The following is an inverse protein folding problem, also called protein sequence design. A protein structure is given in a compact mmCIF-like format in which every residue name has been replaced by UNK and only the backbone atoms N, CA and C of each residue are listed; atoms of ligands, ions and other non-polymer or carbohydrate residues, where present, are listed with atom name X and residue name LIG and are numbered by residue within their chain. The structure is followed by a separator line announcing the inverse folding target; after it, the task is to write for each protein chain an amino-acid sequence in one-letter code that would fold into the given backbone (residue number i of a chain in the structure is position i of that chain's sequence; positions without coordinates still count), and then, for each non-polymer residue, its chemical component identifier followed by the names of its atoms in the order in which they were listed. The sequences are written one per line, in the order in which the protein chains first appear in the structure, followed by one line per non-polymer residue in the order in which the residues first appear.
data_IF_200656391939
#
_entry.id   IF_200656391939
#
_cell.length_a   1.000
_cell.length_b   1.000
_cell.length_c   1.000
_cell.angle_alpha   90.00
_cell.angle_beta   90.00
_cell.angle_gamma   90.00
#
_symmetry.space_group_name_H-M   'P 1'
#
loop_
_entity.id
_entity.type
_entity.pdbx_description
1 polymer ?
#
# COMPACT_ATOMS: atom_id res chain seq x y z
N UNK A 1 15.18 -1.36 22.29
CA UNK A 1 14.64 -3.11 22.51
C UNK A 1 15.18 -3.53 21.25
N UNK A 2 15.90 -4.60 20.66
CA UNK A 2 16.07 -5.21 19.29
C UNK A 2 14.85 -5.97 18.85
N UNK A 3 14.53 -5.86 17.54
CA UNK A 3 13.77 -6.94 16.51
C UNK A 3 14.03 -8.12 16.51
N UNK A 4 14.36 -8.94 17.17
CA UNK A 4 14.93 -9.98 17.52
C UNK A 4 15.64 -10.74 18.37
N UNK A 5 16.42 -11.70 18.98
CA UNK A 5 16.79 -11.98 20.06
C UNK A 5 17.87 -10.65 20.44
N UNK A 6 18.36 -10.64 21.44
CA UNK A 6 19.26 -10.09 22.47
C UNK A 6 20.73 -9.48 21.24
N UNK A 7 21.22 -10.55 20.76
CA UNK A 7 22.42 -10.72 20.23
C UNK A 7 22.50 -10.89 18.48
N UNK A 8 21.09 -10.28 18.26
CA UNK A 8 21.21 -10.52 16.54
C UNK A 8 21.49 -8.61 15.98
N UNK A 9 22.19 -9.34 14.76
CA UNK A 9 22.35 -7.99 14.10
C UNK A 9 21.60 -8.19 13.01
N UNK A 10 21.63 -6.68 12.34
CA UNK A 10 20.32 -6.33 11.11
C UNK A 10 20.95 -7.54 9.98
N UNK A 11 20.20 -7.89 9.01
CA UNK A 11 20.85 -8.90 8.10
C UNK A 11 20.96 -7.87 6.94
N UNK A 12 20.38 -6.71 6.77
CA UNK A 12 21.00 -5.81 5.95
C UNK A 12 21.58 -4.65 6.50
N UNK A 13 22.76 -4.18 5.58
CA UNK A 13 22.81 -2.62 5.81
C UNK A 13 22.41 -1.52 5.70
N UNK A 14 22.48 -0.49 6.55
CA UNK A 14 21.57 0.61 6.40
C UNK A 14 20.63 1.07 5.38
N UNK A 15 21.79 1.40 4.36
CA UNK A 15 22.08 2.24 3.04
C UNK A 15 20.95 0.86 2.19
N UNK A 16 21.11 -0.32 2.15
CA UNK A 16 20.17 -1.15 1.27
C UNK A 16 18.76 -1.45 2.37
N UNK A 17 18.55 -1.09 3.60
CA UNK A 17 17.43 -1.15 4.25
C UNK A 17 16.40 0.44 3.94
N UNK A 18 17.29 1.01 3.43
CA UNK A 18 16.38 2.51 3.25
C UNK A 18 16.18 2.39 1.91
N UNK A 19 17.14 2.02 0.76
CA UNK A 19 16.53 2.06 -0.51
C UNK A 19 15.35 0.48 -0.33
N UNK A 20 15.27 -0.42 0.06
CA UNK A 20 13.94 -1.31 0.61
C UNK A 20 13.01 -0.54 0.39
N UNK A 21 13.03 0.33 1.54
CA UNK A 21 11.77 1.08 1.92
C UNK A 21 11.56 2.55 0.77
N UNK A 22 11.84 2.85 0.48
CA UNK A 22 11.33 3.68 -1.27
C UNK A 22 11.37 3.08 -1.91
N UNK A 23 11.62 1.79 -2.26
CA UNK A 23 10.71 0.84 -3.24
C UNK A 23 9.69 0.19 -2.47
N UNK A 24 9.15 0.02 -1.61
CA UNK A 24 8.06 -0.60 -1.20
C UNK A 24 7.38 0.52 -1.60
N UNK A 25 7.13 2.32 -0.92
CA UNK A 25 6.34 3.04 -1.11
C UNK A 25 6.10 3.46 -2.42
N UNK A 26 7.14 2.84 -3.39
CA UNK A 26 6.36 3.62 -4.88
C UNK A 26 5.87 2.42 -5.49
N UNK A 27 4.22 3.01 -5.47
CA UNK A 27 3.29 1.88 -5.70
C UNK A 27 2.79 2.61 -6.92
N UNK A 28 1.57 2.23 -7.37
CA UNK A 28 0.61 3.01 -8.71
C UNK A 28 0.03 4.06 -8.24
N UNK A 29 -0.37 4.41 -6.80
CA UNK A 29 -0.95 5.36 -6.16
C UNK A 29 -0.43 6.32 -6.50
N UNK A 30 1.09 6.29 -6.28
CA UNK A 30 2.38 7.78 -6.63
C UNK A 30 2.16 8.24 -7.70
N UNK A 31 2.33 6.86 -8.70
CA UNK A 31 1.98 7.35 -10.38
C UNK A 31 0.80 7.91 -10.68
N UNK A 32 -0.78 7.79 -10.37
CA UNK A 32 -1.76 7.88 -10.49
C UNK A 32 -2.37 9.39 -9.57
N UNK A 33 -2.07 9.38 -8.77
CA UNK A 33 -2.33 10.68 -7.42
C UNK A 33 -1.70 11.68 -7.44
N UNK A 34 0.01 11.18 -7.72
CA UNK A 34 1.05 12.63 -7.32
C UNK A 34 0.52 13.62 -8.23
N UNK A 35 -0.15 13.36 -9.64
CA UNK A 35 -0.59 14.74 -10.07
C UNK A 35 -1.45 14.72 -10.49
N UNK A 36 -2.69 13.80 -10.23
CA UNK A 36 -3.90 14.10 -10.27
C UNK A 36 -4.44 15.08 -8.82
N UNK A 37 -4.38 14.34 -8.01
CA UNK A 37 -4.72 14.95 -6.60
C UNK A 37 -4.57 16.49 -6.26
N UNK A 38 -3.06 16.44 -6.35
CA UNK A 38 -2.55 18.30 -5.95
C UNK A 38 -3.40 19.00 -6.87
N UNK A 39 -3.62 18.95 -8.20
CA UNK A 39 -4.77 19.78 -9.47
C UNK A 39 -5.86 19.73 -8.77
N UNK A 40 -6.90 18.24 -8.23
CA UNK A 40 -8.05 18.33 -7.81
C UNK A 40 -8.27 19.41 -7.03
N UNK A 41 -7.50 19.20 -6.05
CA UNK A 41 -7.52 20.17 -4.72
C UNK A 41 -7.10 21.86 -5.19
N UNK A 42 -6.38 21.47 -6.06
CA UNK A 42 -6.06 23.23 -6.88
C UNK A 42 -7.66 24.13 -7.23
N UNK A 43 -8.56 23.20 -8.00
CA UNK A 43 -9.69 23.61 -8.82
C UNK A 43 -10.60 23.08 -7.66
N UNK A 44 -11.10 22.66 -6.57
CA UNK A 44 -11.66 22.65 -5.87
C UNK A 44 -11.30 22.82 -4.35
N UNK A 45 -10.87 23.54 -4.21
CA UNK A 45 -10.16 23.72 -2.16
C UNK A 45 -10.98 23.80 -1.50
N UNK A 46 -11.15 23.04 -0.34
CA UNK A 46 -11.79 23.09 0.80
C UNK A 46 -12.47 24.69 1.47
N UNK A 47 -11.72 25.16 1.60
CA UNK A 47 -11.03 26.68 2.47
C UNK A 47 -11.25 27.54 1.45
N UNK A 48 -9.68 27.78 0.36
CA UNK A 48 -9.50 28.94 -0.38
C UNK A 48 -10.83 29.07 -1.39
N UNK A 49 -10.31 29.57 -2.34
CA UNK A 49 -10.97 30.32 -3.63
C UNK A 49 -10.09 29.64 -4.37
N UNK A 50 -10.72 28.45 -5.51
CA UNK A 50 -10.00 27.77 -6.42
C UNK A 50 -9.48 28.83 -7.10
N UNK A 51 -7.69 27.92 -7.47
CA UNK A 51 -6.73 28.39 -8.35
C UNK A 51 -6.02 29.45 -8.48
N UNK A 52 -6.33 29.89 -7.26
CA UNK A 52 -5.38 30.85 -6.46
C UNK A 52 -4.02 30.51 -5.40
N UNK A 53 -3.43 31.80 -5.23
CA UNK A 53 -2.11 30.86 -4.39
C UNK A 53 -2.48 30.27 -3.25
N UNK A 54 -3.30 30.66 -2.38
CA UNK A 54 -3.97 29.83 -1.21
C UNK A 54 -4.02 28.76 -1.33
N UNK A 55 -5.07 28.63 -2.60
CA UNK A 55 -5.55 26.94 -3.14
C UNK A 55 -4.38 26.06 -3.47
N UNK A 56 -3.25 26.85 -3.95
CA UNK A 56 -2.39 26.11 -4.36
C UNK A 56 -1.32 25.34 -3.27
N UNK A 57 -1.61 26.63 -2.13
CA UNK A 57 -0.72 26.15 -0.74
C UNK A 57 -1.19 25.14 -0.15
N UNK A 58 -2.43 25.29 -0.02
CA UNK A 58 -3.72 24.22 0.36
C UNK A 58 -3.47 22.94 -0.19
N UNK A 59 -3.81 23.03 -1.44
CA UNK A 59 -3.56 21.43 -2.15
C UNK A 59 -2.26 20.89 -1.72
N UNK A 60 -1.04 21.44 -1.89
CA UNK A 60 -0.55 20.35 -1.40
C UNK A 60 -0.52 20.36 0.13
N UNK A 61 -1.18 21.08 0.96
CA UNK A 61 -0.87 20.54 2.17
C UNK A 61 -1.86 19.39 2.49
N UNK A 62 -2.46 19.22 1.78
CA UNK A 62 -3.48 18.12 1.98
C UNK A 62 -3.11 16.82 1.12
N UNK A 63 -2.27 16.89 -0.37
CA UNK A 63 -1.77 16.32 -0.65
C UNK A 63 -0.70 15.47 0.02
N UNK A 64 0.16 16.13 0.66
CA UNK A 64 1.59 15.91 1.95
C UNK A 64 0.43 15.05 2.87
N UNK A 65 -0.61 15.47 3.48
CA UNK A 65 -1.13 14.86 4.29
C UNK A 65 -1.74 13.52 4.14
N UNK A 66 -2.20 13.32 3.22
CA UNK A 66 -2.30 11.60 3.04
C UNK A 66 -1.67 11.34 2.81
N UNK A 67 -0.08 11.21 1.39
CA UNK A 67 0.93 10.58 1.34
C UNK A 67 1.80 10.84 2.50
N UNK A 68 1.99 11.50 3.43
CA UNK A 68 2.97 12.00 4.21
C UNK A 68 2.79 11.09 5.81
N UNK A 69 3.82 11.26 6.57
CA UNK A 69 3.20 10.69 7.59
C UNK A 69 2.34 9.89 8.67
N UNK A 70 1.09 10.52 8.22
CA UNK A 70 -0.28 9.93 8.66
C UNK A 70 -0.26 8.17 7.65
N UNK A 71 -0.37 8.05 6.45
CA UNK A 71 -0.04 6.92 5.91
C UNK A 71 1.19 5.70 6.13
N UNK A 72 2.21 6.48 6.50
CA UNK A 72 3.39 5.54 7.03
C UNK A 72 3.72 5.50 8.71
N UNK A 73 2.71 5.85 9.62
CA UNK A 73 2.64 6.02 10.76
C UNK A 73 1.79 4.45 11.10
N UNK A 74 0.59 3.93 10.13
CA UNK A 74 -0.25 3.00 10.40
C UNK A 74 1.16 1.92 9.91
N UNK A 75 1.49 1.84 8.63
CA UNK A 75 2.08 0.78 8.59
C UNK A 75 3.41 0.56 9.18
N UNK A 76 4.27 1.50 9.84
CA UNK A 76 4.91 1.45 10.98
C UNK A 76 4.57 0.88 12.47
N UNK A 77 3.33 1.07 12.84
CA UNK A 77 2.69 0.42 13.89
C UNK A 77 2.31 -1.16 13.81
N UNK A 78 1.59 -1.32 12.54
CA UNK A 78 1.87 -2.90 12.34
C UNK A 78 2.64 -3.79 11.88
N UNK A 79 3.75 -2.87 11.37
CA UNK A 79 4.59 -3.45 10.87
C UNK A 79 5.70 -3.93 12.32
N UNK A 80 6.12 -2.93 12.91
CA UNK A 80 6.43 -3.20 14.10
C UNK A 80 5.87 -4.37 14.82
N UNK A 81 4.38 -4.16 14.91
CA UNK A 81 3.81 -5.36 16.21
C UNK A 81 3.74 -6.41 15.59
N UNK A 82 4.16 -6.74 14.08
CA UNK A 82 4.40 -8.22 13.54
C UNK A 82 6.35 -8.59 13.43
N UNK A 83 6.58 -7.63 13.51
CA UNK A 83 8.37 -7.66 13.85
C UNK A 83 8.04 -8.09 14.71
N UNK A 84 8.02 -7.19 15.97
CA UNK A 84 8.32 -7.64 17.22
C UNK A 84 7.51 -9.21 17.80
N UNK A 85 6.34 -9.66 17.35
CA UNK A 85 5.62 -10.87 17.60
C UNK A 85 6.21 -12.05 16.83
N UNK A 86 6.97 -11.72 15.67
CA UNK A 86 7.42 -13.07 14.56
C UNK A 86 9.07 -12.85 15.21
N UNK A 87 9.72 -11.70 15.21
CA UNK A 87 10.99 -12.00 15.56
C UNK A 87 11.48 -12.12 17.23
N UNK A 88 10.94 -11.17 17.92
CA UNK A 88 11.19 -11.12 19.65
C UNK A 88 10.67 -12.09 20.59
N UNK A 89 9.14 -12.53 19.99
CA UNK A 89 8.77 -13.83 20.49
C UNK A 89 8.25 -14.66 20.12
N UNK A 90 8.87 -14.81 18.87
CA UNK A 90 9.17 -16.42 17.87
C UNK A 90 7.51 -16.83 17.50
N UNK A 91 6.49 -16.25 17.30
CA UNK A 91 5.00 -16.34 17.01
C UNK A 91 5.53 -16.62 15.38
N UNK A 92 4.51 -17.05 14.55
CA UNK A 92 4.10 -17.04 13.60
C UNK A 92 3.96 -15.59 12.98
N UNK A 93 4.16 -15.21 11.45
CA UNK A 93 3.87 -13.76 11.18
C UNK A 93 2.19 -13.62 10.61
N UNK A 94 1.25 -13.61 11.45
CA UNK A 94 0.17 -13.36 11.58
C UNK A 94 -0.49 -12.48 12.23
N UNK A 95 -1.65 -11.85 11.85
CA UNK A 95 -1.85 -10.09 12.45
C UNK A 95 -2.72 -11.00 13.36
N UNK A 96 -3.43 -11.86 13.89
CA UNK A 96 -3.81 -12.53 15.13
C UNK A 96 -2.85 -12.49 16.30
N UNK A 97 -1.55 -13.01 15.86
CA UNK A 97 -0.57 -13.58 17.04
C UNK A 97 0.31 -11.87 17.63
N UNK A 98 0.03 -10.70 17.27
CA UNK A 98 0.25 -9.50 17.04
C UNK A 98 -0.68 -9.04 18.30
N UNK A 99 -1.78 -9.47 18.51
CA UNK A 99 -3.13 -9.33 19.24
C UNK A 99 -2.69 -10.54 20.53
N UNK A 100 -1.95 -11.18 21.18
CA UNK A 100 -1.78 -12.27 22.07
C UNK A 100 -1.40 -11.25 23.29
N UNK A 101 -1.10 -10.12 23.69
CA UNK A 101 -1.18 -9.53 24.84
C UNK A 101 -2.39 -9.08 24.89
N UNK A 102 -3.53 -8.96 24.56
CA UNK A 102 -4.50 -8.40 24.80
C UNK A 102 -5.66 -9.76 25.00
N UNK A 103 -5.31 -10.50 24.09
CA UNK A 103 -6.38 -11.88 23.74
C UNK A 103 -5.83 -13.14 24.68
N UNK A 104 -4.92 -13.03 24.92
CA UNK A 104 -3.78 -14.34 25.42
C UNK A 104 -3.68 -15.44 24.08
N UNK A 105 -4.26 -16.96 24.71
CA UNK A 105 -3.98 -17.88 23.85
C UNK A 105 -5.03 -18.24 22.85
N UNK A 106 -6.08 -17.12 23.09
CA UNK A 106 -7.56 -16.82 22.32
C UNK A 106 -7.08 -17.17 20.66
N UNK A 107 -6.17 -15.92 20.36
CA UNK A 107 -5.30 -16.49 18.84
C UNK A 107 -5.02 -17.21 18.61
N UNK A 108 -5.19 -18.69 19.35
CA UNK A 108 -4.85 -20.06 18.68
C UNK A 108 -5.75 -20.34 18.11
N UNK A 109 -7.28 -19.59 18.73
CA UNK A 109 -8.63 -20.99 18.29
C UNK A 109 -9.40 -19.74 17.19
N UNK A 110 -10.69 -20.01 17.14
CA UNK A 110 -11.14 -19.20 15.96
C UNK A 110 -11.54 -18.19 16.30
N UNK A 111 -11.01 -17.20 17.15
CA UNK A 111 -11.17 -15.38 16.81
C UNK A 111 -9.69 -15.63 16.53
N UNK A 112 -8.58 -16.08 16.67
CA UNK A 112 -7.44 -15.54 16.11
C UNK A 112 -7.53 -15.80 14.15
N UNK A 113 -8.00 -17.09 14.04
CA UNK A 113 -8.70 -17.03 12.78
C UNK A 113 -9.63 -16.54 11.76
N UNK A 114 -10.05 -15.89 13.08
CA UNK A 114 -11.32 -14.78 12.55
C UNK A 114 -10.52 -13.31 12.09
N UNK A 115 -9.64 -13.10 12.66
CA UNK A 115 -8.36 -11.93 12.71
C UNK A 115 -8.05 -12.39 11.35
N UNK A 116 -7.03 -13.03 11.13
CA UNK A 116 -6.21 -13.56 10.10
C UNK A 116 -6.82 -13.32 8.62
N UNK A 117 -8.27 -14.04 8.72
CA UNK A 117 -9.20 -14.03 7.77
C UNK A 117 -9.47 -12.31 6.88
N UNK A 118 -9.93 -11.43 8.48
CA UNK A 118 -9.91 -10.36 7.87
C UNK A 118 -8.86 -9.70 7.46
N UNK A 119 -7.72 -9.82 7.99
CA UNK A 119 -6.72 -9.25 7.45
C UNK A 119 -6.46 -9.64 5.92
N UNK A 120 -6.30 -11.13 5.56
CA UNK A 120 -6.36 -11.70 4.07
C UNK A 120 -7.30 -10.86 2.88
N UNK A 121 -9.11 -10.69 3.77
CA UNK A 121 -9.90 -9.72 3.15
C UNK A 121 -9.11 -8.49 2.89
N UNK A 122 -8.89 -7.65 3.87
CA UNK A 122 -8.09 -6.34 3.98
C UNK A 122 -7.28 -6.39 2.68
N UNK A 123 -6.57 -7.38 2.27
CA UNK A 123 -5.37 -7.01 1.79
C UNK A 123 -6.19 -7.26 0.28
N UNK A 124 -6.69 -7.94 0.27
CA UNK A 124 -6.93 -8.28 -1.27
C UNK A 124 -7.80 -7.63 -1.94
N UNK A 125 -8.39 -6.64 -0.78
CA UNK A 125 -9.31 -5.69 -1.01
C UNK A 125 -8.43 -4.16 -2.10
N UNK A 126 -7.28 -3.79 -0.88
CA UNK A 126 -6.73 -3.34 -1.35
C UNK A 126 -5.55 -3.03 -2.79
N UNK A 127 -5.15 -4.76 -2.95
CA UNK A 127 -4.82 -4.69 -3.88
C UNK A 127 -5.56 -4.85 -5.36
N UNK A 128 -6.89 -4.86 -5.11
CA UNK A 128 -7.70 -4.82 -6.14
C UNK A 128 -8.13 -3.32 -6.26
N UNK A 129 -8.30 -2.91 -5.71
CA UNK A 129 -8.53 -1.03 -5.95
C UNK A 129 -6.80 -1.06 -6.99
N UNK A 130 -5.81 -1.41 -6.54
CA UNK A 130 -4.92 -0.53 -6.79
C UNK A 130 -4.40 -0.84 -8.41
N UNK A 131 -4.37 -2.55 -8.84
CA UNK A 131 -4.68 -3.45 -10.11
C UNK A 131 -5.59 -2.29 -10.82
N UNK A 132 -7.16 -2.37 -10.32
CA UNK A 132 -7.63 -1.40 -11.41
C UNK A 132 -7.84 0.05 -11.51
N UNK A 133 -7.21 0.87 -10.51
CA UNK A 133 -6.15 2.44 -10.98
C UNK A 133 -5.08 1.68 -12.42
N UNK A 134 -4.49 0.73 -11.69
CA UNK A 134 -3.42 0.49 -12.71
C UNK A 134 -4.02 0.44 -14.30
N UNK A 135 -5.31 -0.69 -14.13
CA UNK A 135 -5.48 -0.81 -15.64
C UNK A 135 -5.97 0.21 -16.34
N UNK A 136 -6.91 1.56 -15.29
CA UNK A 136 -7.47 2.60 -15.74
C UNK A 136 -6.07 3.55 -16.35
N UNK A 137 -5.02 3.31 -15.28
CA UNK A 137 -4.01 4.31 -16.18
C UNK A 137 -3.25 3.65 -17.42
N UNK A 138 -3.28 2.40 -17.53
CA UNK A 138 -2.74 2.15 -18.94
C UNK A 138 -3.47 1.92 -20.01
N UNK A 139 -5.07 1.84 -20.06
CA UNK A 139 -5.87 2.01 -21.20
C UNK A 139 -6.37 3.48 -21.55
N UNK A 140 -5.52 4.83 -20.37
CA UNK A 140 -5.91 6.12 -20.86
C UNK A 140 -4.83 6.63 -21.60
N UNK A 141 -3.77 5.59 -21.19
CA UNK A 141 -1.55 6.08 -21.56
C UNK A 141 -2.21 5.46 -23.43
N UNK A 142 -2.76 4.18 -23.62
CA UNK A 142 -3.13 3.55 -24.73
C UNK A 142 -4.21 4.33 -25.48
N UNK A 143 -4.64 4.43 -24.87
CA UNK A 143 -5.75 5.78 -25.58
C UNK A 143 -5.57 6.62 -26.27
N UNK A 144 -4.35 7.57 -25.60
CA UNK A 144 -3.93 9.13 -25.75
C UNK A 144 -2.72 8.29 -26.53
N UNK A 145 -2.37 7.72 -26.68
CA UNK A 145 -0.72 6.78 -27.83
C UNK A 145 -1.27 6.80 -29.11
N UNK A 146 -2.51 5.50 -28.79
CA UNK A 146 -2.70 4.70 -29.85
C UNK A 146 -4.37 4.81 -30.23
N UNK A 147 -4.74 5.53 -29.77
CA UNK A 147 -6.62 5.71 -30.11
C UNK A 147 -7.06 4.47 -29.93
N UNK A 148 -7.00 3.57 -28.53
CA UNK A 148 -7.36 2.56 -28.37
C UNK A 148 -8.50 2.91 -27.63
N UNK A 149 -10.20 2.20 -27.48
CA UNK A 149 -11.09 2.65 -27.08
C UNK A 149 -10.74 2.60 -25.71
N UNK A 150 -11.48 3.58 -24.55
CA UNK A 150 -11.11 3.68 -23.05
C UNK A 150 -12.19 3.40 -22.26
N UNK A 151 -12.18 1.88 -21.98
CA UNK A 151 -13.70 1.32 -21.60
C UNK A 151 -12.89 0.11 -20.55
N UNK A 152 -14.40 0.12 -19.67
CA UNK A 152 -14.25 -1.41 -19.07
C UNK A 152 -14.15 -2.93 -19.49
N UNK A 153 -14.01 -3.18 -21.07
CA UNK A 153 -13.93 -4.00 -21.59
C UNK A 153 -12.70 -3.91 -22.09
N UNK A 154 -11.93 -2.82 -22.69
CA UNK A 154 -9.76 -3.05 -22.80
C UNK A 154 -9.89 -2.71 -21.43
N UNK A 155 -10.07 -2.72 -20.71
CA UNK A 155 -9.60 -2.56 -19.03
C UNK A 155 -9.83 -3.75 -18.31
N UNK A 156 -10.92 -4.70 -18.71
CA UNK A 156 -10.75 -6.25 -18.46
C UNK A 156 -9.64 -6.95 -18.87
N UNK A 157 -9.14 -6.73 -20.07
CA UNK A 157 -8.42 -7.56 -20.94
C UNK A 157 -7.07 -6.82 -20.53
N UNK A 158 -6.76 -5.43 -20.10
CA UNK A 158 -5.55 -5.05 -19.87
C UNK A 158 -5.29 -6.31 -18.46
N UNK A 159 -6.29 -6.11 -17.19
CA UNK A 159 -6.29 -7.31 -16.24
C UNK A 159 -5.80 -8.09 -16.57
N UNK A 160 -6.57 -9.19 -17.51
CA UNK A 160 -6.21 -10.80 -17.61
C UNK A 160 -5.07 -10.84 -18.03
N UNK A 161 -4.19 -9.93 -18.89
CA UNK A 161 -2.85 -9.61 -19.10
C UNK A 161 -1.80 -10.09 -18.64
N UNK A 162 -1.99 -8.75 -17.37
CA UNK A 162 -1.31 -8.12 -16.24
C UNK A 162 -1.37 -9.42 -15.45
N UNK A 163 -2.32 -10.12 -14.95
CA UNK A 163 -3.01 -11.27 -14.41
C UNK A 163 -1.61 -12.50 -14.53
N UNK A 164 -1.79 -12.32 -16.13
CA UNK A 164 -1.17 -13.77 -16.59
C UNK A 164 0.17 -13.76 -16.50
N UNK A 165 0.83 -12.45 -16.73
CA UNK A 165 2.31 -11.96 -16.76
C UNK A 165 2.58 -12.68 -14.94
N UNK A 166 1.94 -11.87 -14.13
CA UNK A 166 2.55 -11.82 -12.81
C UNK A 166 2.68 -13.45 -12.39
N UNK A 167 1.50 -14.56 -12.97
CA UNK A 167 1.38 -15.76 -12.63
C UNK A 167 2.26 -16.78 -12.97
N UNK A 168 2.55 -15.76 -14.53
CA UNK A 168 4.23 -16.32 -15.10
C UNK A 168 5.53 -16.10 -14.21
N UNK A 169 5.29 -15.12 -14.21
CA UNK A 169 6.36 -14.69 -13.02
C UNK A 169 6.85 -15.08 -11.94
N UNK A 170 6.10 -15.23 -11.16
CA UNK A 170 5.61 -15.89 -9.72
C UNK A 170 5.83 -17.28 -9.31
N UNK A 171 5.38 -18.07 -11.36
CA UNK A 171 5.38 -19.82 -11.06
C UNK A 171 7.49 -19.70 -11.83
N UNK A 172 7.66 -18.81 -12.30
CA UNK A 172 9.70 -18.81 -12.70
C UNK A 172 10.34 -18.64 -11.95
N UNK A 173 10.12 -17.89 -10.55
CA UNK A 173 10.97 -17.43 -10.09
C UNK A 173 11.60 -16.30 -10.04
#
# INVERSE_FOLDING_TARGET
LKLGKPNDKPEFNTISWFAMLFSAGMGIGLVFYGAAEPMAHFAAPPTADPETTKAYTESLRSTFFHWGFHAWAIYGVVALALAYSQFRKGEPGLISRTLRPLLGDKVEGPIGTLIDVLSVFATLVGVAVSLGMGALQINGGLHYLFGVPNNTFVQGIIIVVVTILFIASAWSG
#
